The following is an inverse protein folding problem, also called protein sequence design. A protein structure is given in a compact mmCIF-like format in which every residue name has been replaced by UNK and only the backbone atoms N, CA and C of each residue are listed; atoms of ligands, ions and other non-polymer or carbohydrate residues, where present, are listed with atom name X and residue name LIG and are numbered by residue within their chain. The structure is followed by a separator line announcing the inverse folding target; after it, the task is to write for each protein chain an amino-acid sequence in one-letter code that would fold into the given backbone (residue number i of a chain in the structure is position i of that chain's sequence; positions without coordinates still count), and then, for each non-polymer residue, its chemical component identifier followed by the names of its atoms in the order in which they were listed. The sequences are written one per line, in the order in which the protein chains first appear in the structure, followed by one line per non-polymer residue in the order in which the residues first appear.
data_IF_540177944296
#
_entry.id   IF_540177944296
#
_cell.length_a   1.000
_cell.length_b   1.000
_cell.length_c   1.000
_cell.angle_alpha   90.00
_cell.angle_beta   90.00
_cell.angle_gamma   90.00
#
_symmetry.space_group_name_H-M   'P 1'
#
loop_
_entity.id
_entity.type
_entity.pdbx_description
1 polymer ?
#
# COMPACT_ATOMS: atom_id res chain seq x y z
N UNK A 1 13.03 22.06 -9.74
CA UNK A 1 12.28 20.62 -10.02
C UNK A 1 12.75 19.47 -8.73
N UNK A 2 12.31 19.65 -7.71
CA UNK A 2 12.96 18.84 -6.33
C UNK A 2 13.08 17.25 -6.38
N UNK A 3 11.67 16.65 -7.33
CA UNK A 3 11.82 14.99 -7.67
C UNK A 3 11.68 14.98 -9.13
N UNK A 4 11.44 13.57 -9.11
CA UNK A 4 11.22 13.10 -10.62
C UNK A 4 9.84 12.88 -10.39
N UNK A 5 8.66 12.68 -10.47
CA UNK A 5 7.05 12.00 -10.68
C UNK A 5 7.17 10.64 -11.08
N UNK A 6 6.48 9.81 -10.62
CA UNK A 6 6.63 8.15 -10.67
C UNK A 6 5.89 8.22 -12.05
N UNK A 7 6.28 7.45 -13.33
CA UNK A 7 5.66 7.61 -14.76
C UNK A 7 5.15 6.08 -15.17
N UNK A 8 5.25 5.60 -14.08
CA UNK A 8 5.15 4.16 -14.51
C UNK A 8 4.58 3.38 -13.32
N UNK A 9 2.82 3.25 -13.71
CA UNK A 9 2.47 1.89 -13.11
C UNK A 9 2.55 1.09 -12.47
N UNK A 10 2.59 0.72 -10.59
CA UNK A 10 2.95 -0.07 -10.30
C UNK A 10 1.78 -1.33 -9.61
N UNK A 11 1.93 -2.69 -9.70
CA UNK A 11 0.39 -3.28 -9.73
C UNK A 11 0.26 -3.42 -8.19
N UNK A 12 1.50 -3.25 -7.31
CA UNK A 12 1.39 -3.65 -5.91
C UNK A 12 0.45 -3.21 -5.03
N UNK A 13 0.25 -2.38 -5.57
CA UNK A 13 -1.21 -1.48 -4.70
C UNK A 13 -2.11 -0.58 -5.56
N UNK A 14 -3.24 -0.86 -5.54
CA UNK A 14 -4.65 -0.79 -6.05
C UNK A 14 -5.82 -0.16 -5.27
N UNK A 15 -6.38 0.99 -5.95
CA UNK A 15 -7.45 1.02 -5.03
C UNK A 15 -8.45 2.37 -6.33
N UNK A 16 -10.21 1.83 -6.31
CA UNK A 16 -10.61 1.84 -6.82
C UNK A 16 -12.51 1.39 -6.96
N UNK A 17 -13.24 1.43 -7.46
CA UNK A 17 -14.54 1.18 -7.79
C UNK A 17 -14.70 -0.38 -7.92
N UNK A 18 -15.03 -1.21 -7.11
CA UNK A 18 -15.00 -2.48 -7.61
C UNK A 18 -15.47 -3.06 -9.20
N UNK A 19 -16.39 -2.15 -9.77
CA UNK A 19 -16.99 -2.54 -11.00
C UNK A 19 -15.49 -2.56 -11.85
N UNK A 20 -14.82 -0.90 -12.06
CA UNK A 20 -13.60 -0.67 -12.86
C UNK A 20 -12.38 -1.73 -12.40
N UNK A 21 -12.32 -2.00 -11.13
CA UNK A 21 -11.40 -3.15 -10.73
C UNK A 21 -11.57 -4.51 -11.59
N UNK A 22 -13.03 -5.02 -11.42
CA UNK A 22 -13.41 -6.27 -11.73
C UNK A 22 -12.77 -6.29 -13.25
N UNK A 23 -13.31 -5.04 -14.36
CA UNK A 23 -13.44 -4.90 -15.74
C UNK A 23 -11.73 -4.75 -15.99
N UNK A 24 -10.58 -4.65 -15.43
CA UNK A 24 -9.39 -4.06 -15.60
C UNK A 24 -8.77 -5.39 -15.27
N UNK A 25 -9.15 -6.36 -14.18
CA UNK A 25 -8.70 -7.88 -13.96
C UNK A 25 -9.24 -8.58 -15.02
N UNK A 26 -10.10 -8.78 -15.56
CA UNK A 26 -10.48 -9.02 -16.25
C UNK A 26 -9.93 -9.17 -18.11
N UNK A 27 -9.62 -8.13 -18.13
CA UNK A 27 -8.94 -8.00 -18.91
C UNK A 27 -7.71 -8.02 -18.95
N UNK A 28 -7.08 -8.24 -17.90
CA UNK A 28 -5.84 -8.64 -17.49
C UNK A 28 -5.82 -10.52 -17.80
N UNK A 29 -6.78 -10.90 -17.34
CA UNK A 29 -6.71 -12.09 -17.75
C UNK A 29 -7.14 -12.64 -18.97
N UNK A 30 -7.72 -11.51 -20.09
CA UNK A 30 -8.01 -12.14 -21.01
C UNK A 30 -6.34 -11.95 -21.97
N UNK A 31 -5.46 -10.95 -21.69
CA UNK A 31 -4.28 -10.54 -22.19
C UNK A 31 -3.69 -11.42 -21.73
N UNK A 32 -3.53 -11.96 -20.59
CA UNK A 32 -2.53 -13.16 -20.47
C UNK A 32 -2.77 -14.53 -21.19
N UNK A 33 -4.45 -14.84 -21.39
CA UNK A 33 -4.87 -15.85 -21.87
C UNK A 33 -4.19 -15.90 -23.20
N UNK A 34 -4.68 -14.24 -23.19
CA UNK A 34 -4.23 -14.38 -25.57
C UNK A 34 -2.63 -14.51 -25.64
N UNK A 35 -1.74 -14.42 -24.54
CA UNK A 35 -0.48 -13.86 -25.10
C UNK A 35 0.52 -14.52 -23.93
N UNK A 36 0.21 -15.40 -23.01
CA UNK A 36 1.14 -16.35 -22.52
C UNK A 36 1.61 -17.10 -22.99
N UNK A 37 3.16 -17.66 -22.51
CA UNK A 37 4.12 -18.09 -23.20
C UNK A 37 5.22 -18.64 -22.07
N UNK A 38 5.09 -19.92 -22.03
CA UNK A 38 5.97 -20.24 -20.70
C UNK A 38 7.38 -19.76 -21.06
N UNK A 39 7.99 -19.71 -21.88
CA UNK A 39 9.31 -19.28 -22.04
C UNK A 39 9.74 -17.75 -21.32
N UNK A 40 8.28 -17.05 -21.96
CA UNK A 40 8.74 -15.70 -21.80
C UNK A 40 8.75 -15.28 -20.44
N UNK A 41 10.03 -14.57 -20.32
CA UNK A 41 10.48 -14.28 -18.29
C UNK A 41 9.29 -13.29 -17.64
N UNK A 42 8.56 -12.54 -18.07
CA UNK A 42 7.58 -11.92 -17.01
C UNK A 42 5.90 -12.51 -17.32
N UNK A 43 6.22 -13.90 -18.11
CA UNK A 43 4.58 -14.40 -18.07
C UNK A 43 4.03 -14.65 -16.83
N UNK A 44 3.93 -14.54 -15.84
CA UNK A 44 3.37 -14.61 -14.24
C UNK A 44 3.66 -13.45 -13.59
N UNK A 45 3.61 -12.63 -14.21
CA UNK A 45 3.75 -10.85 -13.74
C UNK A 45 2.80 -9.78 -14.07
N UNK A 46 2.02 -9.74 -12.58
CA UNK A 46 1.04 -8.92 -12.72
C UNK A 46 1.54 -7.43 -13.18
N UNK A 47 2.41 -7.17 -13.03
CA UNK A 47 3.05 -5.91 -13.13
C UNK A 47 3.08 -5.68 -14.76
N UNK A 48 3.72 -6.99 -15.40
CA UNK A 48 3.67 -6.72 -16.78
C UNK A 48 2.25 -6.73 -17.52
N UNK A 49 1.21 -7.50 -17.29
CA UNK A 49 0.31 -7.21 -17.60
C UNK A 49 -0.79 -6.03 -17.74
N UNK A 50 -0.53 -5.23 -16.11
CA UNK A 50 -1.65 -4.24 -16.12
C UNK A 50 -0.50 -3.11 -16.33
N UNK A 51 0.74 -3.24 -16.61
CA UNK A 51 1.19 -2.24 -17.14
C UNK A 51 0.89 -2.32 -18.62
N UNK A 52 0.82 -3.12 -19.56
CA UNK A 52 0.68 -3.04 -20.74
C UNK A 52 -0.88 -2.74 -21.32
N UNK A 53 -2.19 -2.76 -20.00
CA UNK A 53 -3.41 -2.57 -20.11
C UNK A 53 -3.58 -0.63 -19.62
N UNK A 54 -2.53 -0.34 -19.14
CA UNK A 54 -2.32 0.87 -18.71
C UNK A 54 -1.51 1.69 -20.02
N UNK A 55 -0.30 1.42 -20.85
CA UNK A 55 -0.09 1.85 -21.64
C UNK A 55 -1.02 1.70 -22.96
N UNK A 56 -1.57 0.83 -23.12
CA UNK A 56 -3.22 1.07 -24.57
C UNK A 56 -3.95 1.87 -23.45
N UNK A 57 -4.28 2.13 -22.55
CA UNK A 57 -5.33 3.60 -22.35
C UNK A 57 -4.62 4.40 -22.51
N UNK A 58 -3.28 4.68 -21.79
CA UNK A 58 -2.48 6.35 -22.39
C UNK A 58 -2.39 6.31 -23.57
N UNK A 59 -2.30 5.54 -24.73
CA UNK A 59 -2.45 5.67 -26.15
C UNK A 59 -3.48 5.98 -26.66
N UNK A 60 -4.55 5.49 -25.96
CA UNK A 60 -5.67 5.90 -26.59
C UNK A 60 -6.07 7.10 -26.31
N UNK A 61 -6.04 7.19 -25.45
CA UNK A 61 -6.34 9.02 -24.89
C UNK A 61 -5.90 9.87 -25.53
N UNK A 62 -4.04 9.46 -25.40
CA UNK A 62 -3.54 10.86 -26.19
C UNK A 62 -3.76 10.68 -27.39
N UNK A 63 -4.09 10.13 -28.59
CA UNK A 63 -4.45 9.65 -29.87
C UNK A 63 -6.08 10.52 -29.57
N UNK A 64 -6.33 10.02 -29.29
CA UNK A 64 -8.35 10.96 -29.23
C UNK A 64 -7.88 12.50 -29.08
N UNK A 65 -6.92 12.78 -27.67
CA UNK A 65 -7.01 14.18 -27.29
C UNK A 65 -6.01 15.06 -28.62
N UNK A 66 -5.28 13.95 -29.41
CA UNK A 66 -4.17 14.41 -30.62
C UNK A 66 -4.45 14.50 -32.16
N UNK A 67 -5.73 14.15 -32.17
CA UNK A 67 -6.29 13.92 -33.64
C UNK A 67 -5.47 12.63 -33.88
N UNK A 68 -4.65 11.73 -33.33
CA UNK A 68 -4.49 10.03 -33.92
C UNK A 68 -2.71 10.39 -33.68
N UNK A 69 -2.23 11.10 -33.24
CA UNK A 69 -0.76 11.68 -33.21
C UNK A 69 -0.18 11.25 -32.10
N UNK A 70 0.29 9.98 -31.34
CA UNK A 70 1.28 9.97 -30.43
C UNK A 70 2.65 10.35 -30.04
N UNK A 71 3.37 11.50 -29.10
CA UNK A 71 4.12 12.28 -29.31
C UNK A 71 5.49 11.41 -28.85
N UNK A 72 6.35 12.05 -29.49
CA UNK A 72 7.54 11.33 -28.82
C UNK A 72 8.02 9.55 -29.16
N UNK A 73 7.57 9.15 -30.29
CA UNK A 73 8.19 7.60 -30.93
C UNK A 73 9.48 7.65 -31.08
N UNK A 74 10.19 8.25 -29.94
CA UNK A 74 11.26 7.57 -30.55
C UNK A 74 11.69 6.31 -31.05
N UNK A 75 12.26 5.86 -32.57
CA UNK A 75 12.12 4.34 -32.79
C UNK A 75 12.18 3.21 -32.27
N UNK A 76 12.32 2.98 -31.26
CA UNK A 76 12.68 1.27 -30.53
C UNK A 76 11.02 1.78 -29.68
N UNK A 77 10.52 2.94 -29.05
CA UNK A 77 9.47 2.45 -28.60
C UNK A 77 8.00 1.42 -29.15
N UNK A 78 7.78 0.23 -28.91
CA UNK A 78 6.46 -0.29 -29.60
C UNK A 78 5.66 0.12 -28.75
N UNK A 79 4.17 0.28 -29.67
CA UNK A 79 2.89 0.58 -29.32
C UNK A 79 2.66 -0.91 -28.81
N UNK A 80 1.56 -0.58 -28.05
CA UNK A 80 0.58 -2.04 -27.66
C UNK A 80 -0.25 -2.09 -29.01
N UNK A 81 -0.26 -3.29 -29.20
CA UNK A 81 -0.61 -3.86 -30.29
C UNK A 81 -1.93 -4.26 -30.18
N UNK A 82 -3.09 -4.09 -30.89
CA UNK A 82 -4.41 -4.16 -30.74
C UNK A 82 -4.72 -5.69 -30.30
N UNK A 83 -4.13 -6.51 -31.56
CA UNK A 83 -4.52 -7.74 -31.29
C UNK A 83 -4.26 -8.71 -30.04
N UNK A 84 -3.25 -8.25 -29.05
CA UNK A 84 -2.63 -8.78 -28.10
C UNK A 84 -3.88 -8.34 -27.03
N UNK A 85 -4.63 -7.74 -27.17
CA UNK A 85 -5.60 -7.61 -26.28
C UNK A 85 -6.69 -8.41 -25.66
N UNK A 86 -7.43 -9.03 -26.84
CA UNK A 86 -8.77 -10.27 -26.86
C UNK A 86 -10.02 -9.31 -26.66
N UNK A 87 -9.83 -8.06 -26.58
CA UNK A 87 -10.94 -6.65 -26.03
C UNK A 87 -10.84 -5.90 -27.25
N UNK A 88 -11.99 -4.95 -27.70
CA UNK A 88 -11.83 -3.75 -27.55
C UNK A 88 -11.67 -2.77 -26.92
N UNK A 89 -12.05 -2.82 -25.82
CA UNK A 89 -12.04 -2.05 -24.97
C UNK A 89 -10.55 -1.50 -24.33
N UNK A 90 -10.42 -0.44 -24.22
CA UNK A 90 -9.16 0.72 -24.42
C UNK A 90 -8.77 1.50 -22.91
N UNK A 91 -9.85 1.34 -22.50
CA UNK A 91 -10.04 2.76 -20.82
C UNK A 91 -10.73 1.49 -19.97
N UNK A 92 -9.61 1.71 -19.16
CA UNK A 92 -9.87 0.81 -17.53
C UNK A 92 -9.99 1.78 -16.39
N UNK A 93 -9.70 3.33 -16.73
CA UNK A 93 -9.85 4.47 -15.79
C UNK A 93 -8.57 4.21 -15.01
N UNK A 94 -7.19 3.44 -15.40
CA UNK A 94 -6.32 3.57 -14.82
C UNK A 94 -5.28 4.71 -14.65
N UNK A 95 -5.18 5.46 -13.33
CA UNK A 95 -4.58 6.38 -12.78
C UNK A 95 -3.03 6.44 -11.74
N UNK A 96 -1.98 7.00 -12.14
CA UNK A 96 -0.61 6.34 -11.70
C UNK A 96 -1.21 7.81 -10.21
N UNK A 97 -0.99 7.55 -8.66
CA UNK A 97 -0.19 8.15 -7.47
C UNK A 97 0.62 9.19 -8.01
N UNK A 98 1.19 9.80 -9.00
CA UNK A 98 2.26 10.63 -9.38
C UNK A 98 2.69 11.58 -7.78
N UNK A 99 1.52 11.99 -7.19
CA UNK A 99 2.20 12.47 -5.87
C UNK A 99 2.62 11.83 -4.45
N UNK A 100 2.66 10.43 -4.62
CA UNK A 100 2.66 9.77 -3.67
C UNK A 100 1.97 9.91 -2.71
N UNK A 101 0.50 10.46 -2.51
CA UNK A 101 -0.44 10.67 -1.75
C UNK A 101 -1.42 10.16 -1.19
N UNK A 102 -1.37 9.09 -1.56
CA UNK A 102 -1.76 7.45 -1.56
C UNK A 102 -1.01 6.30 -1.11
N UNK A 103 -0.24 5.91 -1.78
CA UNK A 103 0.68 4.86 -1.71
C UNK A 103 2.56 5.30 -2.08
N UNK A 104 3.61 5.03 -1.43
CA UNK A 104 4.71 5.83 -1.58
C UNK A 104 5.39 4.16 -2.09
N UNK A 105 5.98 4.13 -3.29
CA UNK A 105 6.71 2.79 -3.49
C UNK A 105 7.98 2.85 -3.14
N UNK A 106 9.01 1.47 -2.58
CA UNK A 106 10.09 2.21 -2.07
C UNK A 106 11.04 2.43 -3.11
N UNK A 107 11.03 1.76 -4.43
CA UNK A 107 12.35 2.07 -4.85
C UNK A 107 11.88 3.19 -6.12
N UNK A 108 13.18 4.18 -6.15
CA UNK A 108 13.01 5.48 -6.47
C UNK A 108 12.72 6.31 -5.62
N UNK A 109 12.01 6.36 -4.70
CA UNK A 109 11.27 7.06 -3.47
C UNK A 109 12.38 6.71 -1.65
N UNK A 110 13.38 6.20 -1.88
CA UNK A 110 13.72 5.32 -0.71
C UNK A 110 14.39 6.47 -0.15
N UNK A 111 15.15 7.50 -0.82
CA UNK A 111 15.78 8.61 -0.71
C UNK A 111 14.83 9.89 0.25
N UNK A 112 14.01 9.86 -0.36
CA UNK A 112 12.62 11.01 0.35
C UNK A 112 12.01 10.26 1.24
N UNK A 113 11.51 9.27 1.44
CA UNK A 113 10.36 8.55 2.60
C UNK A 113 11.22 8.90 4.43
N UNK A 114 10.12 9.54 4.66
CA UNK A 114 10.69 9.62 5.95
C UNK A 114 9.53 9.59 7.18
N UNK A 115 9.88 9.29 8.15
CA UNK A 115 8.95 8.58 9.44
C UNK A 115 9.09 9.86 10.21
N UNK A 116 8.28 10.84 9.55
CA UNK A 116 8.54 12.14 11.05
C UNK A 116 7.18 12.22 11.52
N UNK A 117 7.92 12.87 12.72
CA UNK A 117 6.73 13.59 13.92
C UNK A 117 6.38 15.13 13.25
N UNK A 118 5.15 15.60 13.83
CA UNK A 118 4.82 16.58 13.74
C UNK A 118 4.40 17.73 14.88
N UNK A 119 5.87 17.64 15.26
CA UNK A 119 5.43 18.19 16.84
C UNK A 119 5.60 19.63 17.35
N UNK A 120 5.94 20.14 16.37
CA UNK A 120 5.59 22.20 16.24
C UNK A 120 4.44 22.60 16.47
N UNK A 121 4.31 23.80 16.74
CA UNK A 121 3.00 24.33 16.96
C UNK A 121 2.03 24.82 15.56
N UNK A 122 1.21 24.19 15.40
CA UNK A 122 0.08 24.04 14.11
C UNK A 122 0.21 22.09 13.59
N UNK A 123 1.03 21.40 14.39
CA UNK A 123 1.43 20.52 13.91
C UNK A 123 2.22 20.44 12.69
N UNK A 124 3.61 21.00 12.85
CA UNK A 124 4.40 21.15 11.94
C UNK A 124 5.29 20.53 11.88
N UNK A 125 6.51 19.86 10.81
CA UNK A 125 7.63 19.14 10.51
C UNK A 125 8.48 20.28 9.96
N UNK A 126 9.88 20.46 10.16
CA UNK A 126 10.99 21.11 9.74
C UNK A 126 12.08 19.80 8.59
N UNK A 127 12.18 20.06 7.43
CA UNK A 127 12.98 19.25 6.84
C UNK A 127 14.02 20.29 6.73
N UNK A 128 15.14 19.85 7.68
CA UNK A 128 16.32 20.61 7.76
C UNK A 128 17.64 19.84 6.60
N UNK A 129 17.53 18.97 6.04
CA UNK A 129 18.44 18.30 5.23
C UNK A 129 18.12 17.92 3.80
N UNK A 130 19.41 17.91 3.40
CA UNK A 130 19.02 17.47 2.04
C UNK A 130 19.46 15.65 1.76
N UNK A 131 18.95 15.31 1.16
CA UNK A 131 19.35 13.98 0.69
C UNK A 131 20.09 14.01 -0.58
N UNK A 132 20.44 14.96 -1.28
CA UNK A 132 21.35 14.89 -2.18
C UNK A 132 22.59 15.68 -1.92
N UNK A 133 23.57 14.42 -2.18
CA UNK A 133 25.12 15.04 -2.28
C UNK A 133 25.12 16.17 -3.34
N UNK A 134 24.92 17.01 -3.49
CA UNK A 134 25.21 18.25 -4.65
C UNK A 134 25.40 19.59 -4.08
N UNK A 135 25.84 20.76 -4.73
CA UNK A 135 26.54 21.58 -4.82
C UNK A 135 25.68 23.20 -4.80
N UNK A 136 24.61 23.27 -4.16
CA UNK A 136 23.84 24.16 -3.91
C UNK A 136 23.34 24.08 -2.08
N UNK A 137 23.26 25.04 -1.47
CA UNK A 137 23.10 25.31 -0.44
C UNK A 137 21.45 24.92 -0.55
N UNK A 138 21.55 23.77 1.23
CA UNK A 138 19.53 22.86 1.27
C UNK A 138 19.00 24.41 2.05
N UNK A 139 18.12 24.59 0.89
CA UNK A 139 17.17 25.20 2.21
C UNK A 139 15.66 25.03 2.82
N UNK A 140 15.99 24.90 4.16
CA UNK A 140 15.39 23.90 5.25
C UNK A 140 13.44 24.59 4.40
N UNK A 141 12.67 23.82 4.88
CA UNK A 141 11.40 23.76 4.60
C UNK A 141 10.25 22.88 5.66
N UNK A 142 8.94 23.52 5.40
CA UNK A 142 8.07 23.08 6.30
C UNK A 142 7.19 22.38 6.26
N UNK A 143 6.95 21.01 6.34
CA UNK A 143 5.49 20.26 5.93
C UNK A 143 4.58 20.09 7.27
N UNK A 144 3.20 20.62 6.65
CA UNK A 144 1.85 20.95 7.55
C UNK A 144 1.14 19.43 7.27
N UNK A 145 0.97 19.27 8.68
CA UNK A 145 0.10 17.83 8.61
C UNK A 145 -1.45 18.08 8.26
N UNK A 146 -1.97 17.71 7.43
CA UNK A 146 -3.48 18.50 6.98
C UNK A 146 -4.41 18.41 8.06
N UNK A 147 -5.41 19.44 7.72
CA UNK A 147 -6.47 19.12 9.09
C UNK A 147 -7.02 17.91 8.76
N UNK A 148 -7.38 17.18 7.84
CA UNK A 148 -8.09 16.38 7.80
C UNK A 148 -7.47 14.79 8.34
N UNK A 149 -6.31 14.81 8.50
CA UNK A 149 -5.25 13.71 8.94
C UNK A 149 -5.21 14.18 10.25
N UNK A 150 -5.25 15.26 10.93
CA UNK A 150 -5.05 15.91 12.54
C UNK A 150 -6.87 15.07 12.96
N UNK A 151 -7.66 15.27 12.10
CA UNK A 151 -8.86 15.25 12.87
C UNK A 151 -9.19 13.68 12.64
N UNK A 152 -9.27 12.97 11.67
CA UNK A 152 -8.52 11.20 11.59
C UNK A 152 -7.80 10.53 12.68
N UNK A 153 -6.81 11.33 12.96
CA UNK A 153 -5.91 10.40 14.44
C UNK A 153 -6.73 10.96 15.16
N UNK A 154 -7.46 12.23 15.86
CA UNK A 154 -8.00 12.51 16.87
C UNK A 154 -9.04 11.85 17.27
N UNK A 155 -10.10 11.38 15.79
CA UNK A 155 -11.15 10.40 16.24
C UNK A 155 -10.40 9.20 16.30
N UNK A 156 -9.68 8.67 15.94
CA UNK A 156 -9.02 7.18 16.34
C UNK A 156 -8.59 7.29 17.94
N UNK A 157 -7.56 8.43 17.93
CA UNK A 157 -6.92 8.21 19.32
C UNK A 157 -8.32 8.01 20.24
N UNK A 158 -9.55 9.20 20.40
CA UNK A 158 -10.42 9.83 21.29
C UNK A 158 -11.53 7.85 21.25
N UNK A 159 -11.48 7.82 20.33
CA UNK A 159 -12.12 6.29 20.32
C UNK A 159 -12.05 5.18 21.03
N UNK A 160 -10.31 5.21 21.71
CA UNK A 160 -9.85 4.36 22.74
C UNK A 160 -9.62 4.89 24.10
N UNK A 161 -9.21 4.27 25.20
CA UNK A 161 -8.86 4.82 26.31
C UNK A 161 -7.61 4.76 26.72
N UNK A 162 -7.03 5.88 27.11
CA UNK A 162 -5.43 6.70 26.93
C UNK A 162 -5.08 7.52 28.15
N UNK A 163 -4.58 7.75 28.55
CA UNK A 163 -3.80 8.02 29.28
C UNK A 163 -3.32 9.62 29.32
N UNK A 164 -3.04 9.96 27.90
CA UNK A 164 -1.94 11.24 27.12
C UNK A 164 -2.95 12.18 26.32
N UNK A 165 -2.76 13.52 26.38
CA UNK A 165 -3.84 13.93 25.85
C UNK A 165 -3.51 14.05 24.18
N UNK A 166 -5.32 14.11 23.52
CA UNK A 166 -5.08 13.48 22.18
C UNK A 166 -4.00 14.19 21.17
N UNK A 167 -3.69 15.64 21.36
CA UNK A 167 -2.63 16.36 20.74
C UNK A 167 -1.36 16.42 21.20
N UNK A 168 -0.75 15.82 22.30
CA UNK A 168 0.15 15.21 22.36
C UNK A 168 0.45 14.07 22.09
N UNK A 169 -0.21 13.01 21.86
CA UNK A 169 -0.14 11.60 20.97
C UNK A 169 -0.02 12.30 19.54
N UNK A 170 -0.77 12.82 19.03
CA UNK A 170 -0.54 13.18 17.65
C UNK A 170 0.71 14.03 16.77
N UNK A 171 0.95 14.56 18.46
CA UNK A 171 2.71 15.31 17.42
C UNK A 171 3.81 14.12 17.94
N UNK A 172 3.69 13.07 18.96
CA UNK A 172 4.90 11.96 19.10
C UNK A 172 4.31 11.25 18.18
N UNK A 173 3.19 10.87 17.09
CA UNK A 173 3.64 9.75 16.25
C UNK A 173 4.09 10.13 15.15
N UNK A 174 5.20 9.02 14.60
CA UNK A 174 6.10 9.73 13.34
C UNK A 174 5.23 9.09 12.07
N UNK A 175 4.71 10.00 11.05
CA UNK A 175 3.46 9.52 10.42
C UNK A 175 4.96 9.02 8.56
N UNK A 176 4.75 8.19 7.78
CA UNK A 176 5.37 8.01 6.84
C UNK A 176 4.97 9.19 5.75
N UNK A 177 6.17 10.13 5.39
CA UNK A 177 6.10 11.47 4.58
C UNK A 177 6.81 11.11 3.67
N UNK A 178 6.73 11.34 2.20
CA UNK A 178 7.15 11.84 1.62
C UNK A 178 8.01 13.32 0.94
N UNK A 179 9.10 13.68 1.66
CA UNK A 179 9.53 14.79 1.78
C UNK A 179 10.09 15.50 0.46
N UNK A 180 9.73 15.03 -0.68
CA UNK A 180 9.76 15.72 -2.04
C UNK A 180 8.33 16.76 -2.09
N UNK A 181 7.14 15.64 -1.80
CA UNK A 181 6.13 16.15 -2.23
C UNK A 181 5.41 16.80 -1.26
N UNK A 182 5.70 16.62 0.23
CA UNK A 182 5.15 16.75 1.60
C UNK A 182 3.90 15.75 1.73
N UNK A 183 3.59 14.79 1.17
CA UNK A 183 2.53 14.06 1.74
C UNK A 183 2.96 13.26 2.47
N UNK A 184 2.41 13.23 3.38
CA UNK A 184 1.54 11.87 4.40
C UNK A 184 0.71 10.49 3.46
N UNK A 185 1.64 9.54 2.97
CA UNK A 185 1.47 8.43 2.42
C UNK A 185 0.75 7.30 3.48
N UNK A 186 -0.53 7.00 3.54
CA UNK A 186 -1.11 5.84 3.93
C UNK A 186 -0.47 4.48 3.61
N UNK A 187 -0.23 4.18 2.79
CA UNK A 187 0.61 3.11 2.49
C UNK A 187 2.04 2.94 1.73
N UNK A 188 2.61 2.09 2.28
CA UNK A 188 4.00 1.58 2.18
C UNK A 188 3.59 0.71 0.93
N UNK A 189 4.79 0.78 -0.09
CA UNK A 189 4.66 -0.41 -0.65
C UNK A 189 6.32 -0.86 -1.38
N UNK A 190 6.70 -2.26 -0.70
CA UNK A 190 8.14 -2.49 -0.64
C UNK A 190 8.24 -2.79 -1.58
N UNK A 191 8.96 -2.27 -2.68
CA UNK A 191 9.25 -2.87 -4.27
C UNK A 191 10.91 -2.45 -4.07
N UNK A 192 11.62 -3.20 -5.04
CA UNK A 192 13.01 -3.76 -5.50
C UNK A 192 13.26 -4.22 -4.31
N UNK A 193 14.88 -3.78 -3.59
CA UNK A 193 15.08 -4.70 -2.43
C UNK A 193 14.13 -4.83 -0.86
N UNK A 194 13.72 -5.86 -0.45
CA UNK A 194 13.39 -5.75 0.73
C UNK A 194 13.56 -5.98 1.80
N UNK A 195 15.14 -6.25 2.30
CA UNK A 195 16.12 -5.96 3.35
C UNK A 195 15.70 -5.31 4.68
N UNK A 196 14.23 -3.74 4.29
CA UNK A 196 14.15 -2.99 4.84
C UNK A 196 13.04 -3.25 5.57
N UNK A 197 12.42 -4.55 4.89
CA UNK A 197 10.26 -4.78 5.35
C UNK A 197 10.49 -4.82 6.92
N UNK A 198 11.00 -5.45 7.50
CA UNK A 198 10.62 -5.71 9.41
C UNK A 198 11.28 -4.19 9.91
N UNK A 199 12.61 -3.54 9.55
CA UNK A 199 12.76 -2.25 10.06
C UNK A 199 11.40 -1.25 9.49
N UNK A 200 11.11 -1.50 8.76
CA UNK A 200 9.90 0.22 8.34
C UNK A 200 9.07 -0.62 9.13
N UNK A 201 8.39 -2.11 8.92
CA UNK A 201 7.48 -2.13 9.51
C UNK A 201 7.12 -1.88 11.30
N UNK A 202 8.06 -1.90 11.74
CA UNK A 202 8.89 -1.80 13.06
C UNK A 202 8.25 0.26 13.52
N UNK A 203 8.89 0.71 12.29
CA UNK A 203 8.71 2.24 12.61
C UNK A 203 7.63 2.55 12.12
N UNK A 204 6.11 1.77 11.78
CA UNK A 204 4.71 2.56 11.68
C UNK A 204 4.04 2.84 12.87
N UNK A 205 3.50 3.64 13.03
CA UNK A 205 2.66 4.32 14.60
C UNK A 205 1.79 2.77 15.07
N UNK A 206 1.49 1.83 14.16
CA UNK A 206 0.18 0.93 14.64
C UNK A 206 1.61 -0.01 15.34
N UNK A 207 2.52 -0.22 14.88
CA UNK A 207 3.55 -1.33 15.70
C UNK A 207 3.21 -1.57 17.05
N UNK A 208 3.37 -0.48 17.87
CA UNK A 208 3.28 -0.35 19.63
C UNK A 208 2.21 -1.65 20.08
N UNK A 209 0.84 -0.90 19.37
CA UNK A 209 -0.28 -1.63 19.23
C UNK A 209 -0.71 -2.80 18.54
N UNK A 210 0.30 -3.33 17.83
CA UNK A 210 0.13 -4.36 16.93
C UNK A 210 -0.65 -5.74 17.76
N UNK A 211 -0.11 -6.08 18.47
CA UNK A 211 0.22 -7.38 19.47
C UNK A 211 -1.55 -7.07 20.07
N UNK A 212 -1.45 -6.38 20.28
CA UNK A 212 -2.99 -5.99 21.34
C UNK A 212 -4.40 -5.96 19.95
N UNK A 213 -3.80 -5.26 18.97
CA UNK A 213 -4.72 -4.87 17.68
C UNK A 213 -5.15 -7.07 17.49
N UNK A 214 -4.02 -7.19 17.20
CA UNK A 214 -4.15 -8.99 16.95
C UNK A 214 -5.21 -9.56 17.95
N UNK A 215 -4.49 -9.56 19.05
CA UNK A 215 -5.56 -10.42 20.32
C UNK A 215 -7.00 -9.88 20.15
N UNK A 216 -7.16 -8.24 20.20
CA UNK A 216 -8.62 -8.23 19.85
C UNK A 216 -9.72 -8.62 18.77
N UNK A 217 -8.91 -9.15 18.00
CA UNK A 217 -9.43 -9.52 16.75
C UNK A 217 -9.71 -11.36 16.72
N UNK A 218 -8.38 -11.72 17.25
CA UNK A 218 -8.78 -13.30 17.55
C UNK A 218 -10.27 -13.71 18.55
N UNK A 219 -10.29 -12.48 19.62
CA UNK A 219 -11.35 -12.67 20.94
C UNK A 219 -12.90 -12.31 20.37
N UNK A 220 -12.61 -11.45 18.97
CA UNK A 220 -13.95 -10.85 18.30
C UNK A 220 -14.05 -11.88 17.72
N UNK A 221 -13.27 -13.14 16.59
CA UNK A 221 -13.79 -14.08 16.42
C UNK A 221 -14.11 -14.99 17.25
N UNK A 222 -13.65 -15.59 17.87
CA UNK A 222 -13.34 -16.33 19.00
C UNK A 222 -15.18 -16.33 19.43
N UNK A 223 -15.83 -14.80 20.20
CA UNK A 223 -17.02 -14.73 20.27
C UNK A 223 -18.23 -14.24 19.13
N UNK A 224 -17.76 -14.67 17.86
CA UNK A 224 -18.47 -14.46 16.80
C UNK A 224 -19.22 -12.72 16.80
N UNK A 225 -18.55 -11.78 17.50
CA UNK A 225 -18.87 -10.68 18.20
C UNK A 225 -17.84 -9.43 17.02
N UNK A 226 -18.41 -8.11 16.89
CA UNK A 226 -17.99 -7.42 16.34
C UNK A 226 -16.71 -7.07 16.56
N UNK A 227 -15.96 -6.29 15.86
CA UNK A 227 -14.84 -5.65 16.29
C UNK A 227 -14.95 -4.97 17.47
N UNK A 228 -15.93 -3.88 17.56
CA UNK A 228 -16.48 -2.67 17.92
C UNK A 228 -17.69 -2.77 18.35
N UNK A 229 -17.59 -2.58 20.03
CA UNK A 229 -19.43 -2.23 20.31
C UNK A 229 -20.05 -1.71 19.21
N UNK A 230 -19.96 -0.19 19.09
CA UNK A 230 -20.27 0.82 18.18
C UNK A 230 -20.32 0.60 16.49
N UNK A 231 -20.70 0.55 15.85
CA UNK A 231 -20.75 1.02 14.59
C UNK A 231 -19.66 2.05 14.13
N UNK A 232 -18.98 2.14 13.09
CA UNK A 232 -17.90 2.78 12.57
C UNK A 232 -18.11 2.89 11.56
N UNK A 233 -18.75 4.57 11.21
CA UNK A 233 -19.12 5.19 10.03
C UNK A 233 -20.06 4.17 9.77
N UNK A 234 -21.30 3.68 9.94
CA UNK A 234 -22.60 3.02 9.97
C UNK A 234 -22.28 1.68 10.01
N UNK A 235 -21.42 0.79 10.21
CA UNK A 235 -20.92 -0.34 9.99
C UNK A 235 -20.87 -1.39 11.38
N UNK A 236 -20.43 -2.32 11.28
CA UNK A 236 -19.87 -3.32 11.82
C UNK A 236 -19.21 -4.01 11.31
N UNK A 237 -17.63 -3.62 12.03
CA UNK A 237 -16.41 -4.51 10.95
C UNK A 237 -16.47 -5.72 12.29
N UNK A 238 -16.07 -6.45 11.13
CA UNK A 238 -15.88 -7.64 11.79
C UNK A 238 -14.43 -8.49 11.31
N UNK A 239 -13.91 -9.81 11.82
CA UNK A 239 -12.39 -10.35 11.69
C UNK A 239 -12.92 -11.05 10.16
N UNK A 240 -11.84 -10.89 9.54
CA UNK A 240 -11.85 -11.24 8.28
C UNK A 240 -11.95 -12.73 7.66
N UNK A 241 -11.30 -13.50 8.70
CA UNK A 241 -10.63 -14.91 8.70
C UNK A 241 -11.19 -15.31 9.77
N UNK A 242 -12.14 -17.04 9.28
CA UNK A 242 -12.00 -17.80 9.89
C UNK A 242 -11.29 -19.16 9.44
N UNK A 243 -11.06 -19.30 10.60
CA UNK A 243 -9.88 -20.44 10.33
C UNK A 243 -10.23 -21.81 9.64
N UNK A 244 -10.10 -22.33 8.24
CA UNK A 244 -10.89 -23.28 7.75
C UNK A 244 -10.02 -24.56 8.65
N UNK A 245 -11.10 -25.46 9.18
CA UNK A 245 -11.21 -26.60 9.69
C UNK A 245 -11.37 -25.95 10.99
N UNK A 246 -12.21 -25.94 12.09
CA UNK A 246 -12.73 -25.42 13.53
C UNK A 246 -12.23 -26.76 14.31
N UNK A 247 -12.12 -27.94 13.72
CA UNK A 247 -11.23 -29.00 14.68
C UNK A 247 -10.60 -28.81 15.55
N UNK A 248 -9.59 -27.71 15.87
CA UNK A 248 -8.29 -27.61 16.28
C UNK A 248 -8.68 -25.87 17.20
N UNK A 249 -10.08 -25.76 16.96
CA UNK A 249 -9.95 -24.45 17.64
C UNK A 249 -9.38 -22.84 16.82
N UNK A 250 -9.73 -21.70 17.81
CA UNK A 250 -9.27 -20.92 16.70
C UNK A 250 -7.70 -20.66 17.56
N UNK A 251 -6.62 -20.47 16.57
CA UNK A 251 -5.33 -20.29 16.96
C UNK A 251 -4.80 -18.86 18.04
N UNK A 252 -5.10 -18.28 18.71
CA UNK A 252 -4.97 -16.83 19.52
C UNK A 252 -4.35 -15.85 18.00
N UNK A 253 -3.28 -15.24 17.90
CA UNK A 253 -3.13 -14.17 17.22
C UNK A 253 -2.90 -14.18 15.47
N UNK A 254 -3.32 -15.50 15.25
CA UNK A 254 -3.32 -15.68 13.28
C UNK A 254 -2.11 -17.04 13.10
N UNK A 255 -1.32 -16.76 12.37
CA UNK A 255 -1.20 -17.82 11.21
C UNK A 255 -0.72 -17.79 10.07
N UNK A 256 -0.22 -19.08 9.42
CA UNK A 256 -0.04 -19.37 8.06
C UNK A 256 -0.30 -20.58 7.73
N UNK A 257 -1.19 -20.26 6.52
CA UNK A 257 -1.11 -21.49 5.53
C UNK A 257 0.26 -21.74 4.49
N UNK A 258 0.36 -23.39 4.45
CA UNK A 258 1.38 -23.51 3.84
C UNK A 258 0.75 -24.75 2.32
N UNK A 259 1.74 -24.43 1.44
CA UNK A 259 1.28 -25.05 0.14
C UNK A 259 1.70 -25.72 -0.22
N UNK A 260 1.88 -26.87 1.03
CA UNK A 260 2.92 -28.61 0.96
C UNK A 260 1.55 -29.44 0.20
N UNK A 261 2.12 -30.18 -0.66
CA UNK A 261 1.02 -31.06 -1.27
C UNK A 261 1.05 -32.53 -0.43
N UNK A 262 1.45 -32.70 0.83
CA UNK A 262 1.21 -33.65 1.40
C UNK A 262 0.48 -33.94 2.35
N UNK A 263 -0.28 -32.36 2.90
CA UNK A 263 -0.77 -32.85 4.02
C UNK A 263 -2.32 -31.42 3.84
N UNK A 264 -3.28 -32.37 4.44
CA UNK A 264 -4.53 -31.50 4.71
C UNK A 264 -4.25 -30.67 5.26
N UNK A 265 -3.69 -29.60 4.52
CA UNK A 265 -3.49 -28.29 4.65
C UNK A 265 -3.45 -27.90 6.17
N UNK A 266 -2.31 -28.20 7.27
CA UNK A 266 -2.81 -27.92 8.90
C UNK A 266 -2.32 -26.27 8.55
N UNK A 267 -3.01 -25.44 9.29
CA UNK A 267 -3.21 -23.87 9.68
C UNK A 267 -1.65 -23.50 10.47
N UNK A 268 -0.61 -23.56 10.20
CA UNK A 268 0.32 -23.28 11.26
C UNK A 268 -0.21 -21.81 12.20
N UNK A 269 -0.15 -22.00 13.39
CA UNK A 269 -0.22 -21.04 14.73
C UNK A 269 0.94 -20.23 14.50
N UNK A 270 0.64 -18.53 14.88
CA UNK A 270 1.97 -17.88 14.40
C UNK A 270 2.81 -17.88 15.78
N UNK A 271 2.01 -18.67 16.88
CA UNK A 271 2.67 -18.97 18.00
C UNK A 271 3.82 -20.09 18.22
N UNK A 272 3.38 -20.81 16.55
CA UNK A 272 4.98 -22.00 16.62
C UNK A 272 5.59 -21.53 15.55
N UNK A 273 4.54 -20.68 14.50
CA UNK A 273 5.49 -20.36 13.44
C UNK A 273 6.76 -19.20 13.71
N UNK A 274 6.54 -18.36 15.06
CA UNK A 274 7.52 -17.40 15.03
C UNK A 274 7.85 -18.11 16.11
N UNK A 275 8.23 -19.06 16.78
CA UNK A 275 8.76 -19.62 18.25
C UNK A 275 9.99 -18.67 18.33
N UNK A 276 10.12 -18.46 19.61
CA UNK A 276 11.41 -17.66 19.98
C UNK A 276 11.62 -16.31 19.35
N UNK A 277 10.49 -15.68 18.26
CA UNK A 277 10.08 -14.16 17.74
C UNK A 277 9.09 -13.81 18.73
N UNK A 278 8.49 -14.19 19.12
CA UNK A 278 7.04 -13.43 19.64
C UNK A 278 7.31 -12.46 20.20
N UNK A 279 8.10 -12.70 21.29
CA UNK A 279 8.66 -11.46 22.24
C UNK A 279 9.26 -10.08 21.28
N UNK A 280 9.85 -9.81 20.15
CA UNK A 280 9.93 -9.14 19.60
C UNK A 280 8.53 -8.45 18.50
N UNK A 281 7.27 -8.54 19.51
CA UNK A 281 6.46 -8.15 18.72
C UNK A 281 6.19 -7.46 19.77
N UNK A 282 5.95 -5.94 19.86
CA UNK A 282 5.53 -5.02 20.83
C UNK A 282 4.64 -5.89 21.36
N UNK A 283 4.57 -5.37 23.23
CA UNK A 283 3.73 -5.65 24.58
C UNK A 283 2.57 -4.81 24.50
#
# INVERSE_FOLDING_TARGET
MRYSDPRYLNSGTVIGPLGDLRDCIDAALILIQGTWNSTYKHRNSDQYYLGKLYARQEVNQTMAITGGIVPNLKGTRKLPQSSEFGTKQADYHITVDHESAFTCTQCANVDWMRNIAFDRSGYRSVVKNSIRKKKHPFKPFTIQMPGRVVKALTRLYDAINHDQPTSQWIKSVKLGTNIATGHIYPLYHGTCRKSNFISRYMDLWLYPISRKLLEAASKALEGKEPLSADMIDGRHWISSQHYPNNNGGLHGIGGIYTDSQDSNESFIPLTEFCTGYLEELAP
#
